data_IF_688473080644
#
_entry.id   IF_688473080644
#
_cell.length_a   1.000
_cell.length_b   1.000
_cell.length_c   1.000
_cell.angle_alpha   90.00
_cell.angle_beta   90.00
_cell.angle_gamma   90.00
#
_symmetry.space_group_name_H-M   'P 1'
#
loop_
_entity.id
_entity.type
_entity.pdbx_description
1 polymer ?
#
# COMPACT_ATOMS: atom_id res chain seq x y z
N UNK A 1 -29.41 25.11 -8.85
CA UNK A 1 -28.12 24.79 -7.75
C UNK A 1 -27.38 24.40 -8.45
N UNK A 2 -25.55 24.83 -8.63
CA UNK A 2 -24.50 24.10 -9.87
C UNK A 2 -25.09 22.55 -8.95
N UNK A 3 -24.52 21.45 -9.83
CA UNK A 3 -24.27 20.08 -9.44
C UNK A 3 -22.85 20.22 -8.68
N UNK A 4 -23.04 20.02 -7.05
CA UNK A 4 -21.46 19.94 -6.76
C UNK A 4 -20.40 19.40 -7.35
N UNK A 5 -19.37 19.67 -7.79
CA UNK A 5 -18.07 18.88 -8.22
C UNK A 5 -18.44 17.66 -7.92
N UNK A 6 -17.81 17.82 -7.04
CA UNK A 6 -17.47 16.13 -6.47
C UNK A 6 -18.41 14.94 -6.83
N UNK A 7 -19.93 15.79 -6.79
CA UNK A 7 -20.87 14.64 -7.87
C UNK A 7 -20.82 14.53 -9.36
N UNK A 8 -19.76 15.21 -9.51
CA UNK A 8 -20.04 15.44 -11.36
C UNK A 8 -19.72 13.93 -12.13
N UNK A 9 -20.08 13.33 -13.21
CA UNK A 9 -19.11 12.64 -13.42
C UNK A 9 -18.45 12.15 -14.14
N UNK A 10 -17.70 13.56 -14.50
CA UNK A 10 -16.24 13.76 -14.46
C UNK A 10 -15.25 13.63 -13.20
N UNK A 11 -15.66 13.75 -11.93
CA UNK A 11 -15.00 13.70 -10.90
C UNK A 11 -15.32 12.25 -10.47
N UNK A 12 -15.99 11.23 -10.63
CA UNK A 12 -15.85 9.69 -10.75
C UNK A 12 -14.93 9.03 -11.69
N UNK A 13 -15.05 9.86 -13.37
CA UNK A 13 -14.11 9.29 -14.04
C UNK A 13 -13.07 9.24 -13.74
N UNK A 14 -12.11 10.95 -13.23
CA UNK A 14 -11.29 11.24 -12.80
C UNK A 14 -10.14 10.88 -11.56
N UNK A 15 -11.25 9.93 -10.89
CA UNK A 15 -10.42 9.09 -10.06
C UNK A 15 -10.70 7.66 -9.80
N UNK A 16 -11.01 7.42 -11.13
CA UNK A 16 -11.38 6.10 -11.34
C UNK A 16 -9.73 5.28 -11.47
N UNK A 17 -8.66 5.38 -12.34
CA UNK A 17 -7.53 5.23 -12.84
C UNK A 17 -6.62 5.46 -11.49
N UNK A 18 -6.61 6.65 -10.81
CA UNK A 18 -5.69 6.73 -9.48
C UNK A 18 -6.35 5.32 -8.30
N UNK A 19 -7.45 5.10 -8.00
CA UNK A 19 -8.63 4.24 -7.13
C UNK A 19 -7.95 2.93 -7.65
N UNK A 20 -8.01 2.65 -8.78
CA UNK A 20 -7.21 1.25 -9.49
C UNK A 20 -5.73 0.76 -9.58
N UNK A 21 -5.52 1.45 -9.71
CA UNK A 21 -3.97 1.42 -9.58
C UNK A 21 -3.33 1.36 -7.92
N UNK A 22 -4.08 2.37 -6.99
CA UNK A 22 -3.77 2.26 -5.63
C UNK A 22 -4.09 0.64 -5.00
N UNK A 23 -5.79 0.33 -5.83
CA UNK A 23 -5.88 -1.37 -5.37
C UNK A 23 -4.65 -2.65 -5.72
N UNK A 24 -4.83 -2.35 -6.58
CA UNK A 24 -3.70 -3.34 -7.55
C UNK A 24 -2.11 -3.15 -6.88
N UNK A 25 -1.75 -2.08 -6.31
CA UNK A 25 -0.51 -1.86 -5.14
C UNK A 25 -1.13 -2.47 -3.74
N UNK A 26 -1.30 -2.98 -3.34
CA UNK A 26 -2.03 -3.70 -2.23
C UNK A 26 -1.43 -3.18 -1.17
N UNK A 27 -0.94 -1.52 -1.18
CA UNK A 27 -0.59 -0.86 -0.24
C UNK A 27 -1.36 -0.85 0.88
N UNK A 28 -0.40 -1.12 2.53
CA UNK A 28 -1.28 -0.52 3.64
C UNK A 28 -0.02 0.12 4.67
N UNK A 29 -0.19 1.44 4.94
CA UNK A 29 0.14 2.26 5.84
C UNK A 29 -0.26 1.97 7.62
N UNK A 30 0.73 1.77 8.42
CA UNK A 30 0.87 1.61 9.41
C UNK A 30 1.32 2.52 10.25
N UNK A 31 1.13 3.92 9.65
CA UNK A 31 2.12 5.17 10.39
C UNK A 31 2.65 5.13 11.88
N UNK A 32 1.25 4.70 12.91
CA UNK A 32 1.70 4.45 14.30
C UNK A 32 2.31 2.97 14.76
N UNK A 33 2.73 2.44 13.78
CA UNK A 33 3.32 0.91 14.34
C UNK A 33 4.52 1.06 13.54
N UNK A 34 4.88 2.29 12.75
CA UNK A 34 6.59 2.26 11.61
C UNK A 34 6.52 1.11 10.68
N UNK A 35 4.86 0.62 9.92
CA UNK A 35 5.26 -0.28 8.90
C UNK A 35 4.59 0.13 7.82
N UNK A 36 5.23 0.05 6.78
CA UNK A 36 4.54 -0.15 5.17
C UNK A 36 4.28 -1.23 4.50
N UNK A 37 3.00 -2.18 4.48
CA UNK A 37 2.84 -3.51 3.59
C UNK A 37 2.41 -2.81 2.23
N UNK A 38 3.11 -4.00 1.34
CA UNK A 38 3.01 -4.08 -0.47
C UNK A 38 2.83 -5.39 -0.85
N UNK A 39 1.98 -5.65 -1.24
CA UNK A 39 1.73 -6.93 -2.18
C UNK A 39 1.09 -6.94 -3.86
N UNK A 40 2.44 -5.91 -4.75
CA UNK A 40 1.41 -5.30 -5.94
C UNK A 40 1.43 -6.91 -6.70
N UNK A 41 -0.12 -6.50 -7.68
CA UNK A 41 -0.55 -7.45 -8.66
C UNK A 41 -0.92 -6.18 -10.00
N UNK A 42 0.08 -5.86 -10.32
CA UNK A 42 -0.01 -5.30 -11.61
C UNK A 42 0.16 -6.09 -12.64
N UNK A 43 -0.80 -5.95 -13.89
CA UNK A 43 -0.95 -6.24 -14.85
C UNK A 43 0.44 -6.25 -15.99
N UNK A 44 0.99 -7.45 -16.71
CA UNK A 44 2.46 -6.98 -17.29
C UNK A 44 1.92 -5.47 -18.02
N UNK A 45 0.72 -5.39 -19.01
CA UNK A 45 0.15 -4.69 -19.86
C UNK A 45 0.73 -2.64 -19.42
N UNK A 46 0.47 -2.93 -17.61
CA UNK A 46 0.21 -1.46 -17.24
C UNK A 46 2.29 -1.17 -16.96
N UNK A 47 3.48 -2.50 -17.30
CA UNK A 47 4.91 -2.02 -17.03
C UNK A 47 5.34 -1.46 -15.95
N UNK A 48 6.26 -0.94 -16.07
CA UNK A 48 6.75 -0.41 -14.42
C UNK A 48 6.28 1.11 -14.00
N UNK A 49 5.86 0.91 -12.68
CA UNK A 49 5.36 1.81 -12.05
C UNK A 49 5.60 2.62 -11.21
N UNK A 50 6.23 4.22 -11.15
CA UNK A 50 6.87 5.39 -11.02
C UNK A 50 5.93 6.17 -9.94
N UNK A 51 5.95 6.28 -8.96
CA UNK A 51 4.93 7.18 -7.99
C UNK A 51 6.18 7.86 -6.73
N UNK A 52 6.32 9.31 -7.54
CA UNK A 52 7.34 9.62 -6.84
C UNK A 52 6.63 10.79 -6.06
N UNK A 53 7.24 11.32 -4.60
CA UNK A 53 6.45 12.55 -3.93
C UNK A 53 5.38 11.97 -3.33
N UNK A 54 4.99 10.96 -3.02
CA UNK A 54 3.99 10.23 -2.65
C UNK A 54 4.12 10.60 -0.63
N UNK A 55 3.31 11.54 -0.14
CA UNK A 55 3.01 11.76 1.42
C UNK A 55 2.74 10.67 1.94
N UNK A 56 3.96 10.49 2.94
CA UNK A 56 3.84 9.29 4.13
C UNK A 56 4.53 9.66 5.41
N UNK A 57 3.75 9.74 6.47
CA UNK A 57 4.37 10.05 7.72
C UNK A 57 5.39 11.18 8.15
N UNK A 58 4.49 12.31 7.02
CA UNK A 58 5.08 13.88 6.95
C UNK A 58 6.38 14.24 6.24
N UNK A 59 6.70 12.50 5.71
CA UNK A 59 7.32 13.03 4.79
C UNK A 59 7.71 12.62 3.32
N UNK A 60 8.16 12.31 2.24
CA UNK A 60 7.62 12.07 0.76
C UNK A 60 8.61 10.78 0.77
N UNK A 61 8.34 9.64 0.39
CA UNK A 61 8.75 8.75 -0.43
C UNK A 61 8.60 8.66 -2.16
N UNK A 62 9.07 7.39 -2.47
CA UNK A 62 9.17 7.19 -4.11
C UNK A 62 8.75 5.60 -4.07
N UNK A 63 8.24 4.91 -4.73
CA UNK A 63 7.34 3.79 -4.91
C UNK A 63 7.75 3.40 -6.69
N UNK A 64 8.57 2.52 -6.56
CA UNK A 64 9.19 1.58 -7.67
C UNK A 64 8.53 0.48 -7.77
N UNK A 65 7.67 -0.33 -8.86
CA UNK A 65 7.06 -1.65 -8.40
C UNK A 65 7.13 -1.96 -10.25
N UNK A 66 8.54 -2.62 -10.27
CA UNK A 66 8.57 -3.19 -11.89
C UNK A 66 8.54 -5.09 -11.83
N UNK A 67 7.27 -5.69 -12.50
CA UNK A 67 7.42 -7.18 -12.38
C UNK A 67 6.35 -7.55 -10.87
N UNK A 68 5.55 -6.35 -10.28
CA UNK A 68 4.84 -6.93 -8.91
C UNK A 68 6.57 -6.82 -8.02
N UNK A 69 7.61 -6.53 -8.21
CA UNK A 69 8.46 -6.48 -7.22
C UNK A 69 8.83 -4.46 -6.68
N UNK A 70 7.87 -4.74 -5.66
CA UNK A 70 8.17 -2.92 -5.39
C UNK A 70 9.43 -2.62 -4.76
N UNK A 71 10.25 -1.75 -4.67
CA UNK A 71 10.81 -0.94 -4.44
C UNK A 71 10.60 0.17 -3.44
N UNK A 72 10.75 1.24 -2.45
CA UNK A 72 10.32 2.27 -1.85
C UNK A 72 11.78 2.52 -0.96
N UNK A 73 11.91 4.12 -1.86
CA UNK A 73 13.32 5.00 -1.46
C UNK A 73 12.47 6.20 -0.51
N UNK A 74 13.30 6.83 0.71
CA UNK A 74 13.19 8.39 1.37
C UNK A 74 12.51 7.83 2.33
N UNK A 75 12.18 6.41 2.74
CA UNK A 75 11.00 5.72 4.24
C UNK A 75 11.63 6.43 5.28
N UNK A 76 10.27 7.60 6.19
CA UNK A 76 11.19 7.83 7.37
C UNK A 76 11.51 7.42 8.30
N UNK A 77 12.21 7.72 9.31
CA UNK A 77 13.03 7.09 10.32
C UNK A 77 11.79 6.40 11.26
N UNK A 78 12.86 5.34 11.78
CA UNK A 78 11.78 4.39 12.59
C UNK A 78 10.03 3.38 12.02
N UNK A 79 10.01 3.70 10.09
CA UNK A 79 9.10 3.12 9.82
C UNK A 79 10.18 1.77 8.59
N UNK A 80 9.39 0.65 8.83
CA UNK A 80 9.91 -0.30 8.15
C UNK A 80 9.50 -0.96 6.75
N UNK A 81 9.68 -1.13 5.45
CA UNK A 81 8.71 -1.86 4.63
C UNK A 81 8.87 -3.14 4.38
N UNK A 82 7.70 -3.67 4.21
CA UNK A 82 7.28 -5.13 4.48
C UNK A 82 6.53 -5.82 2.68
N UNK A 83 7.38 -6.59 2.64
CA UNK A 83 6.57 -7.31 1.32
C UNK A 83 5.40 -7.98 1.86
N UNK A 84 4.45 -8.28 1.19
CA UNK A 84 3.02 -9.56 0.99
C UNK A 84 1.95 -8.59 2.17
N UNK A 85 1.13 -9.03 2.56
CA UNK A 85 -0.14 -8.58 3.28
C UNK A 85 0.14 -8.05 4.52
N UNK A 86 -0.80 -7.46 4.99
CA UNK A 86 -0.70 -6.97 6.60
C UNK A 86 -1.17 -8.25 7.27
N UNK A 87 -0.88 -9.17 8.56
CA UNK A 87 -1.45 -10.39 8.69
C UNK A 87 -2.83 -10.13 9.95
N UNK A 88 -3.57 -10.97 9.69
CA UNK A 88 -5.09 -10.43 10.39
C UNK A 88 -4.71 -10.64 11.74
N UNK A 89 -5.55 -9.90 12.89
CA UNK A 89 -5.09 -10.13 13.91
C UNK A 89 -5.69 -11.81 14.49
N UNK A 90 -6.54 -12.48 13.96
CA UNK A 90 -6.38 -13.64 14.03
C UNK A 90 -4.83 -14.66 13.87
N UNK A 91 -4.33 -14.04 12.50
CA UNK A 91 -3.13 -14.92 12.62
C UNK A 91 -1.54 -14.30 13.45
N UNK A 92 -2.00 -13.10 14.01
CA UNK A 92 -0.92 -12.45 14.81
C UNK A 92 -1.07 -13.28 16.34
N UNK A 93 -2.56 -13.41 16.84
CA UNK A 93 -2.72 -14.53 17.74
C UNK A 93 -2.46 -16.11 17.89
N UNK A 94 -2.51 -16.59 16.37
CA UNK A 94 -1.87 -18.13 15.91
C UNK A 94 -0.55 -18.14 16.13
N UNK A 95 0.26 -17.38 15.52
CA UNK A 95 1.85 -16.89 15.78
C UNK A 95 2.15 -16.69 17.14
N UNK A 96 1.46 -16.15 17.95
CA UNK A 96 1.70 -16.09 19.55
C UNK A 96 1.16 -16.64 20.32
N UNK A 97 0.61 -18.14 19.76
CA UNK A 97 0.44 -18.94 20.54
C UNK A 97 2.14 -20.00 20.92
N UNK A 98 2.02 -20.03 22.15
CA UNK A 98 3.28 -20.87 22.11
C UNK A 98 3.47 -22.28 21.57
N UNK A 99 4.25 -23.19 20.89
CA UNK A 99 4.41 -23.88 20.26
C UNK A 99 4.36 -25.33 21.57
N UNK A 100 3.48 -26.16 21.08
CA UNK A 100 3.80 -27.43 22.35
C UNK A 100 4.75 -27.98 22.79
N UNK A 101 5.38 -28.05 24.05
CA UNK A 101 6.94 -28.46 24.55
C UNK A 101 6.56 -30.11 24.56
N UNK A 102 7.35 -30.71 22.96
CA UNK A 102 7.68 -31.98 22.92
C UNK A 102 7.45 -32.52 24.51
N UNK A 103 6.98 -33.89 24.96
CA UNK A 103 7.16 -34.94 25.88
C UNK A 103 7.57 -36.26 24.95
#
# INVERSE_FOLDING_TARGET
MPYPTACSPQAWAATAPILLVTSLMRYDTHVSRGSLWMDPVLPESYGELHITNAPLAGGRITIDIANNVPAVQGLPKGMVFRRGHRPWMTELVEQASPAPKAQ
#
